data_IF_861287844210
#
_entry.id   IF_861287844210
#
_cell.length_a   1.000
_cell.length_b   1.000
_cell.length_c   1.000
_cell.angle_alpha   90.00
_cell.angle_beta   90.00
_cell.angle_gamma   90.00
#
_symmetry.space_group_name_H-M   'P 1'
#
loop_
_entity.id
_entity.type
_entity.pdbx_description
1 polymer ?
#
# COMPACT_ATOMS: atom_id res chain seq x y z
N UNK A 1 -18.81 -8.09 -50.66
CA UNK A 1 -19.43 -7.74 -49.37
C UNK A 1 -19.51 -9.00 -48.74
N UNK A 2 -18.45 -8.89 -47.83
CA UNK A 2 -18.22 -10.12 -46.85
C UNK A 2 -19.61 -10.01 -45.47
N UNK A 3 -20.10 -11.25 -45.52
CA UNK A 3 -20.66 -11.28 -43.94
C UNK A 3 -20.03 -12.08 -43.25
N UNK A 4 -20.09 -11.53 -41.69
CA UNK A 4 -19.78 -11.59 -40.63
C UNK A 4 -20.45 -11.19 -39.68
N UNK A 5 -21.36 -12.39 -39.27
CA UNK A 5 -21.98 -12.89 -37.50
C UNK A 5 -21.16 -13.54 -36.98
N UNK A 6 -21.44 -12.83 -35.23
CA UNK A 6 -21.42 -13.93 -34.31
C UNK A 6 -19.84 -13.75 -33.78
N UNK A 7 -19.73 -13.71 -32.15
CA UNK A 7 -19.19 -13.23 -31.43
C UNK A 7 -20.01 -13.10 -29.80
N UNK A 8 -20.93 -13.91 -29.57
CA UNK A 8 -21.57 -14.22 -28.03
C UNK A 8 -20.39 -14.30 -27.17
N UNK A 9 -20.96 -13.75 -26.15
CA UNK A 9 -19.95 -13.67 -24.56
C UNK A 9 -20.10 -15.00 -24.57
N UNK A 10 -19.20 -14.93 -23.04
CA UNK A 10 -19.68 -15.78 -21.94
C UNK A 10 -18.62 -14.84 -20.97
N UNK A 11 -19.28 -13.97 -19.65
CA UNK A 11 -19.12 -15.10 -18.60
C UNK A 11 -19.55 -14.31 -17.42
N UNK A 12 -20.36 -13.46 -16.77
CA UNK A 12 -20.57 -13.08 -15.40
C UNK A 12 -20.15 -14.30 -14.17
N UNK A 13 -19.07 -14.51 -14.17
CA UNK A 13 -18.51 -15.67 -13.01
C UNK A 13 -18.98 -15.80 -11.47
N UNK A 14 -19.92 -16.32 -11.71
CA UNK A 14 -21.00 -16.15 -10.50
C UNK A 14 -20.41 -16.74 -8.81
N UNK A 15 -20.28 -15.90 -8.29
CA UNK A 15 -20.00 -16.36 -7.02
C UNK A 15 -20.89 -17.38 -6.72
N UNK A 16 -19.54 -18.73 -6.31
CA UNK A 16 -20.20 -19.96 -5.06
C UNK A 16 -20.33 -19.49 -3.90
N UNK A 17 -20.81 -19.22 -2.94
CA UNK A 17 -20.76 -18.98 -1.55
C UNK A 17 -20.05 -20.30 -0.78
N UNK A 18 -18.60 -19.49 -0.40
CA UNK A 18 -17.91 -20.19 0.90
C UNK A 18 -17.88 -19.60 1.95
N UNK A 19 -18.90 -19.78 2.88
CA UNK A 19 -19.26 -19.34 4.21
C UNK A 19 -18.21 -19.76 5.37
N UNK A 20 -17.63 -18.62 4.95
CA UNK A 20 -16.09 -18.11 5.72
C UNK A 20 -16.80 -18.59 7.17
N UNK A 21 -15.83 -18.94 8.11
CA UNK A 21 -16.60 -19.14 9.53
C UNK A 21 -16.38 -17.84 10.17
N UNK A 22 -17.69 -17.36 10.87
CA UNK A 22 -17.29 -16.43 11.56
C UNK A 22 -16.85 -16.95 13.10
N UNK A 23 -15.41 -17.01 12.97
CA UNK A 23 -14.52 -16.36 14.83
C UNK A 23 -14.40 -15.11 14.78
N UNK A 24 -15.31 -14.72 15.46
CA UNK A 24 -14.79 -13.42 16.38
C UNK A 24 -13.48 -13.48 16.90
N UNK A 25 -12.69 -12.15 17.14
CA UNK A 25 -11.55 -11.76 17.73
C UNK A 25 -10.46 -12.44 16.91
N UNK A 26 -10.20 -11.52 15.85
CA UNK A 26 -8.68 -11.60 15.61
C UNK A 26 -8.70 -10.84 13.69
N UNK A 27 -8.41 -9.70 13.81
CA UNK A 27 -8.83 -9.23 12.02
C UNK A 27 -7.23 -9.26 11.73
N UNK A 28 -6.58 -10.54 11.84
CA UNK A 28 -5.43 -10.34 11.26
C UNK A 28 -5.54 -11.37 9.41
N UNK A 29 -5.70 -11.10 8.26
CA UNK A 29 -5.22 -11.34 7.55
C UNK A 29 -4.35 -12.28 6.79
N UNK A 30 -4.42 -13.88 7.23
CA UNK A 30 -3.24 -14.56 6.46
C UNK A 30 -3.10 -14.68 5.19
N UNK A 31 -2.13 -14.38 4.87
CA UNK A 31 -1.65 -14.45 3.36
C UNK A 31 -2.15 -14.83 2.65
N UNK A 32 -2.24 -14.00 1.07
CA UNK A 32 -1.24 -14.17 0.14
C UNK A 32 -0.34 -13.31 -0.49
N UNK A 33 0.66 -12.53 0.00
CA UNK A 33 1.30 -11.41 -0.53
C UNK A 33 2.43 -11.75 -1.99
N UNK A 34 1.87 -12.52 -2.76
CA UNK A 34 3.20 -12.80 -3.88
C UNK A 34 3.29 -11.71 -4.43
N UNK A 35 4.40 -10.83 -4.66
CA UNK A 35 4.71 -10.22 -5.66
C UNK A 35 3.44 -10.12 -7.00
N UNK A 36 2.63 -8.81 -6.87
CA UNK A 36 1.57 -9.11 -7.73
C UNK A 36 0.45 -8.87 -7.32
N UNK A 37 0.14 -9.39 -6.40
CA UNK A 37 -1.81 -9.39 -5.97
C UNK A 37 -1.96 -8.84 -4.25
N UNK A 38 -1.60 -7.28 -4.73
CA UNK A 38 -2.51 -5.95 -4.10
C UNK A 38 -3.71 -6.26 -4.52
N UNK A 39 -4.44 -6.97 -4.38
CA UNK A 39 -5.76 -6.85 -4.78
C UNK A 39 -7.20 -6.53 -3.44
N UNK A 40 -5.99 -5.98 -2.08
CA UNK A 40 -6.67 -5.65 -1.37
C UNK A 40 -6.39 -4.09 -1.04
N UNK A 41 -7.18 -3.02 -0.51
CA UNK A 41 -6.15 -1.92 -0.64
C UNK A 41 -5.94 -1.99 0.89
N UNK A 42 -4.65 -2.01 1.51
CA UNK A 42 -3.84 -1.90 2.37
C UNK A 42 -4.97 -0.75 3.72
N UNK A 43 -5.70 -1.05 4.64
CA UNK A 43 -5.82 -0.38 5.35
C UNK A 43 -5.02 0.08 6.18
N UNK A 44 -5.70 1.62 6.53
CA UNK A 44 -4.95 2.32 7.45
C UNK A 44 -4.03 3.74 6.89
N UNK A 45 -3.71 4.17 8.18
CA UNK A 45 -2.82 5.54 7.32
C UNK A 45 -1.72 5.00 6.81
N UNK A 46 -1.25 6.10 5.95
CA UNK A 46 0.83 5.42 5.03
C UNK A 46 1.27 5.42 5.56
N UNK A 47 1.72 5.76 6.56
CA UNK A 47 2.71 5.65 8.02
C UNK A 47 2.23 4.17 8.46
N UNK A 48 0.83 3.75 9.18
CA UNK A 48 0.85 2.62 9.37
C UNK A 48 1.27 1.29 8.65
N UNK A 49 0.39 1.49 7.68
CA UNK A 49 0.90 0.26 6.40
C UNK A 49 2.04 -0.08 5.88
N UNK A 50 2.78 1.25 5.65
CA UNK A 50 4.36 0.59 5.58
C UNK A 50 5.23 0.00 6.76
N UNK A 51 5.01 0.36 7.88
CA UNK A 51 5.90 0.40 8.96
C UNK A 51 4.91 -1.39 9.45
N UNK A 52 3.85 -1.86 9.06
CA UNK A 52 3.34 -3.02 9.14
C UNK A 52 4.00 -3.75 7.91
N UNK A 53 3.42 -3.29 6.56
CA UNK A 53 4.68 -4.07 5.28
C UNK A 53 6.17 -4.76 5.70
N UNK A 54 6.56 -3.36 6.33
CA UNK A 54 8.13 -4.18 7.02
C UNK A 54 8.30 -5.04 7.76
N UNK A 55 7.71 -5.03 9.39
CA UNK A 55 7.17 -6.13 9.80
C UNK A 55 7.08 -7.28 9.22
N UNK A 56 5.96 -7.66 8.30
CA UNK A 56 5.56 -8.58 7.72
C UNK A 56 6.67 -9.63 6.62
N UNK A 57 7.62 -8.43 6.39
CA UNK A 57 8.85 -8.60 5.76
C UNK A 57 9.90 -9.06 6.29
N UNK A 58 9.90 -8.95 7.70
CA UNK A 58 10.69 -9.31 9.08
C UNK A 58 12.15 -8.53 8.64
N UNK A 59 11.41 -6.96 8.13
CA UNK A 59 12.69 -6.09 7.82
C UNK A 59 13.06 -5.11 8.99
N UNK A 60 14.03 -4.67 9.34
CA UNK A 60 14.72 -4.12 10.31
C UNK A 60 14.40 -2.45 9.57
N UNK A 61 14.29 -1.43 10.09
CA UNK A 61 14.25 0.00 9.65
C UNK A 61 15.60 0.15 9.07
N UNK A 62 16.38 -0.48 9.47
CA UNK A 62 18.04 0.06 8.69
C UNK A 62 18.24 -0.67 7.56
N UNK A 63 17.43 -2.00 7.47
CA UNK A 63 17.44 -2.51 6.33
C UNK A 63 16.77 -2.04 5.26
N UNK A 64 16.22 -1.32 5.32
CA UNK A 64 15.02 -0.62 4.34
C UNK A 64 15.66 0.60 4.30
N UNK A 65 16.55 1.31 5.24
CA UNK A 65 17.20 2.65 4.90
C UNK A 65 18.54 1.80 3.89
N UNK A 66 18.86 0.78 4.04
CA UNK A 66 19.89 0.28 3.13
C UNK A 66 19.66 0.07 1.86
N UNK A 67 18.48 -0.50 1.63
CA UNK A 67 18.17 -1.02 0.93
C UNK A 67 17.51 0.04 -0.38
N UNK A 68 17.14 1.20 0.18
CA UNK A 68 16.23 2.58 -0.24
C UNK A 68 17.15 3.72 -0.57
N UNK A 69 18.61 3.71 0.11
CA UNK A 69 19.13 4.62 0.44
C UNK A 69 18.47 6.07 1.09
N UNK A 70 17.47 5.65 1.85
CA UNK A 70 16.55 6.65 2.54
C UNK A 70 17.36 6.60 3.75
N UNK A 71 17.01 7.88 4.53
CA UNK A 71 18.25 8.13 5.90
C UNK A 71 17.02 7.25 7.20
N UNK A 72 17.60 6.52 8.08
CA UNK A 72 16.54 5.79 9.02
C UNK A 72 15.69 6.91 9.22
N UNK A 73 16.19 8.18 9.81
CA UNK A 73 15.20 9.46 10.51
C UNK A 73 13.86 9.42 9.37
N UNK A 74 14.05 9.52 8.25
CA UNK A 74 13.11 10.03 7.41
C UNK A 74 12.04 8.46 6.99
N UNK A 75 12.75 7.63 7.20
CA UNK A 75 11.77 6.06 7.06
C UNK A 75 10.97 6.29 8.41
N UNK A 76 11.46 6.59 9.38
CA UNK A 76 10.89 6.34 10.53
C UNK A 76 9.74 7.42 11.06
N UNK A 77 10.40 8.99 10.39
CA UNK A 77 9.47 9.72 10.49
C UNK A 77 8.30 9.69 9.54
N UNK A 78 8.01 8.56 8.43
CA UNK A 78 7.49 8.01 7.43
C UNK A 78 6.26 7.04 8.47
N UNK A 79 6.53 6.51 9.28
CA UNK A 79 6.06 5.38 9.71
C UNK A 79 4.77 6.02 10.77
N UNK A 80 5.59 7.25 11.79
CA UNK A 80 5.18 8.02 12.59
C UNK A 80 4.21 9.31 12.31
N UNK A 81 4.33 9.29 10.58
CA UNK A 81 3.52 10.41 10.06
C UNK A 81 4.07 11.64 10.33
N UNK A 82 4.63 11.98 10.68
CA UNK A 82 5.80 13.28 11.28
C UNK A 82 6.43 13.60 9.77
N UNK A 83 5.41 13.97 8.78
CA UNK A 83 6.08 14.62 7.66
C UNK A 83 6.90 16.04 7.67
N UNK A 84 6.57 16.72 8.30
CA UNK A 84 7.01 18.26 8.73
C UNK A 84 8.62 17.99 8.92
N UNK A 85 9.11 17.13 9.65
CA UNK A 85 10.66 16.51 9.46
C UNK A 85 11.23 16.73 8.37
N UNK A 86 10.57 16.26 7.20
CA UNK A 86 11.27 16.14 5.99
C UNK A 86 11.32 17.20 4.84
N UNK A 87 12.52 17.35 4.79
CA UNK A 87 12.55 18.45 3.75
C UNK A 87 11.83 19.07 2.77
N UNK A 88 10.73 18.57 2.64
CA UNK A 88 9.94 18.73 1.96
C UNK A 88 8.89 17.76 1.07
N UNK A 89 7.79 17.96 -0.19
CA UNK A 89 6.60 17.30 -0.37
C UNK A 89 7.16 16.05 -1.28
N UNK A 90 8.27 16.82 -2.13
CA UNK A 90 8.80 15.89 -3.50
C UNK A 90 9.87 15.02 -2.70
N UNK A 91 10.69 15.48 -1.81
CA UNK A 91 11.57 13.96 -1.02
C UNK A 91 10.27 13.38 -0.20
N UNK A 92 9.47 13.94 0.35
CA UNK A 92 8.41 12.68 1.03
C UNK A 92 7.85 11.91 0.35
N UNK A 93 7.33 12.35 -1.41
CA UNK A 93 6.63 11.50 -1.70
C UNK A 93 7.81 10.45 -2.70
N UNK A 94 9.15 10.96 -2.88
CA UNK A 94 10.14 9.92 -3.53
C UNK A 94 10.58 8.91 -2.23
N UNK A 95 10.32 9.41 -0.73
CA UNK A 95 11.17 8.19 0.14
C UNK A 95 9.73 7.06 0.31
N UNK A 96 8.63 7.55 0.31
CA UNK A 96 7.48 6.76 0.43
C UNK A 96 7.13 5.43 -0.39
N UNK A 97 7.43 6.07 -1.73
CA UNK A 97 7.54 5.20 -2.72
C UNK A 97 8.44 4.52 -2.62
N UNK A 98 10.06 4.60 -2.60
CA UNK A 98 10.76 3.72 -2.48
C UNK A 98 10.68 2.69 -1.47
N UNK A 99 10.48 3.21 -0.27
CA UNK A 99 9.77 2.39 0.64
C UNK A 99 8.76 1.14 0.39
N UNK A 100 7.67 1.62 -0.30
CA UNK A 100 6.64 0.92 -0.65
C UNK A 100 7.15 -0.51 -1.57
N UNK A 101 8.09 0.55 -2.33
CA UNK A 101 8.60 -0.74 -3.13
C UNK A 101 9.85 -1.97 -2.74
N UNK A 102 10.75 -0.98 -1.62
CA UNK A 102 11.23 -2.41 -0.74
C UNK A 102 10.62 -3.51 -0.07
N UNK A 103 9.62 -2.91 0.86
CA UNK A 103 8.30 -3.80 0.70
C UNK A 103 7.25 -4.87 0.35
N UNK A 104 7.88 -4.49 -0.92
CA UNK A 104 6.61 -5.29 -2.07
C UNK A 104 5.29 -4.72 -2.04
N UNK A 105 5.17 -3.67 -1.38
CA UNK A 105 4.02 -2.55 -2.09
C UNK A 105 3.80 -2.18 -3.32
N UNK A 106 2.61 -1.34 -3.78
CA UNK A 106 2.34 -1.35 -5.04
C UNK A 106 2.83 0.53 -4.79
N UNK A 107 3.90 1.02 -5.80
CA UNK A 107 4.25 2.57 -6.06
C UNK A 107 2.96 3.38 -6.10
N UNK A 108 1.88 3.11 -7.39
CA UNK A 108 0.71 3.42 -7.44
C UNK A 108 -0.32 4.07 -5.82
N UNK A 109 -0.74 2.47 -5.38
CA UNK A 109 -1.04 2.60 -4.09
C UNK A 109 -0.48 3.62 -3.06
N UNK A 110 0.97 3.89 -2.94
CA UNK A 110 1.91 4.57 -2.07
C UNK A 110 1.68 6.23 -2.77
N UNK A 111 1.63 6.48 -3.67
CA UNK A 111 1.27 8.29 -4.39
C UNK A 111 0.41 8.49 -4.04
N UNK A 112 -0.91 7.58 -4.15
CA UNK A 112 -2.17 7.38 -3.94
C UNK A 112 -2.34 7.78 -2.28
N UNK A 113 -1.91 6.86 -1.19
CA UNK A 113 -2.35 7.20 0.30
C UNK A 113 -1.63 8.56 0.65
N UNK A 114 -0.34 9.07 0.33
CA UNK A 114 0.42 10.18 0.63
C UNK A 114 -0.19 11.04 0.08
N UNK A 115 -0.88 11.41 -1.04
CA UNK A 115 -1.66 12.69 -1.55
C UNK A 115 -2.86 12.38 -1.46
N UNK A 116 -3.94 11.74 -0.82
CA UNK A 116 -4.63 11.87 0.46
C UNK A 116 -4.38 12.27 1.75
N UNK A 117 -3.29 11.67 2.81
CA UNK A 117 -2.72 12.42 3.81
C UNK A 117 -2.62 13.64 3.53
N UNK A 118 -2.23 13.76 2.48
CA UNK A 118 -1.35 15.43 2.86
C UNK A 118 -2.34 16.21 2.25
N UNK A 119 -3.57 15.83 1.60
CA UNK A 119 -4.89 16.53 1.30
C UNK A 119 -5.76 16.67 2.29
N UNK A 120 -6.02 15.95 3.34
CA UNK A 120 -6.49 15.63 4.74
C UNK A 120 -6.30 16.59 5.33
N UNK A 121 -4.80 16.66 5.73
CA UNK A 121 -3.81 17.63 6.39
C UNK A 121 -3.89 19.05 6.31
N UNK A 122 -3.76 19.39 5.33
CA UNK A 122 -4.28 20.91 4.33
C UNK A 122 -5.68 21.06 4.91
N UNK A 123 -6.39 20.67 4.69
CA UNK A 123 -7.71 20.83 5.26
C UNK A 123 -7.77 21.25 6.72
N UNK A 124 -7.29 20.19 7.15
CA UNK A 124 -7.45 20.45 8.65
C UNK A 124 -6.71 21.56 9.43
N UNK A 125 -5.75 22.61 8.74
CA UNK A 125 -5.28 23.86 9.17
C UNK A 125 -5.52 25.04 8.14
N UNK A 126 -6.67 24.92 7.50
CA UNK A 126 -7.16 25.74 6.69
C UNK A 126 -8.52 26.07 7.65
#
# INVERSE_FOLDING_TARGET
MLLFRAGTSPGVVSQPGGLTPMNAMTEQPILPFAKGDWRVEPRGSVGTVLAEARRRCAMTIEQVAETTRVPIRYLAAIEAERFDVIPGVIYLKGFVKAFARAVGLCERWAMDAINAALSERRRATA
#
